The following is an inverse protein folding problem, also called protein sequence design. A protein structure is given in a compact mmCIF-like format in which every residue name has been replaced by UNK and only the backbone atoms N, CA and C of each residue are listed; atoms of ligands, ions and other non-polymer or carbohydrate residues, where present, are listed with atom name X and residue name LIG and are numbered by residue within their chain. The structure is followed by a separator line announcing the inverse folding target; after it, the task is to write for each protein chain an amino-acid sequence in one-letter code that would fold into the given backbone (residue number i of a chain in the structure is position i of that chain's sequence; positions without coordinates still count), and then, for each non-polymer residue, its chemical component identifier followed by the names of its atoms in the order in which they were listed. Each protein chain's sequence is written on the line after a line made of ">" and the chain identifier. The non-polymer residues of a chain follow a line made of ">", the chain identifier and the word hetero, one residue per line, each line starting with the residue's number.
data_IF_113172421970
#
_entry.id   IF_113172421970
#
_cell.length_a   1.000
_cell.length_b   1.000
_cell.length_c   1.000
_cell.angle_alpha   90.00
_cell.angle_beta   90.00
_cell.angle_gamma   90.00
#
_symmetry.space_group_name_H-M   'P 1'
#
loop_
_entity.id
_entity.type
_entity.pdbx_description
1 polymer ?
#
# COMPACT_ATOMS: atom_id res chain seq x y z
N UNK A 1 34.70 -17.58 -65.12
CA UNK A 1 33.56 -16.12 -64.78
C UNK A 1 32.52 -16.68 -63.76
N UNK A 2 32.85 -16.63 -62.48
CA UNK A 2 31.92 -17.05 -61.41
C UNK A 2 30.74 -15.97 -61.15
N UNK A 3 29.36 -16.73 -61.30
CA UNK A 3 28.36 -16.27 -61.49
C UNK A 3 27.98 -16.14 -60.02
N UNK A 4 28.80 -15.09 -59.07
CA UNK A 4 27.76 -15.02 -57.60
C UNK A 4 26.65 -14.88 -58.08
N UNK A 5 25.92 -15.74 -57.32
CA UNK A 5 24.50 -15.54 -56.79
C UNK A 5 23.86 -15.09 -55.73
N UNK A 6 22.77 -14.13 -55.99
CA UNK A 6 22.66 -13.89 -54.65
C UNK A 6 20.75 -14.38 -53.98
N UNK A 7 20.93 -14.55 -53.39
CA UNK A 7 19.69 -14.99 -52.25
C UNK A 7 18.92 -13.83 -51.55
N UNK A 8 17.24 -13.75 -52.18
CA UNK A 8 16.91 -12.38 -51.44
C UNK A 8 15.49 -12.98 -50.95
N UNK A 9 15.23 -12.97 -49.44
CA UNK A 9 13.74 -13.32 -49.03
C UNK A 9 13.03 -12.01 -49.72
N UNK A 10 11.41 -12.58 -50.04
CA UNK A 10 10.36 -12.04 -49.76
C UNK A 10 9.35 -12.39 -49.18
N UNK A 11 8.44 -11.70 -48.49
CA UNK A 11 7.12 -12.06 -48.12
C UNK A 11 5.70 -11.26 -48.85
N UNK A 12 5.01 -12.41 -48.83
CA UNK A 12 3.03 -11.55 -49.25
C UNK A 12 3.47 -10.58 -47.78
N UNK A 13 1.88 -9.81 -48.70
CA UNK A 13 1.41 -8.30 -47.81
C UNK A 13 1.07 -8.71 -46.62
N UNK A 14 1.94 -8.09 -45.95
CA UNK A 14 1.40 -8.07 -44.12
C UNK A 14 0.56 -7.70 -43.73
N UNK A 15 -0.19 -8.38 -42.96
CA UNK A 15 -1.39 -7.31 -42.09
C UNK A 15 -1.09 -6.23 -41.46
N UNK A 16 -1.73 -5.05 -41.40
CA UNK A 16 -1.91 -3.66 -40.94
C UNK A 16 -1.01 -4.03 -39.62
N UNK A 17 -1.33 -4.51 -38.78
CA UNK A 17 -1.45 -4.76 -37.42
C UNK A 17 0.24 -5.53 -37.02
N UNK A 18 0.97 -6.22 -38.42
CA UNK A 18 2.12 -7.09 -38.01
C UNK A 18 3.44 -6.22 -38.87
N UNK A 19 4.69 -6.37 -38.01
CA UNK A 19 5.51 -6.26 -38.76
C UNK A 19 6.60 -6.88 -38.81
N UNK A 20 7.64 -6.70 -39.43
CA UNK A 20 8.54 -8.05 -39.87
C UNK A 20 9.45 -7.39 -39.93
N UNK A 21 10.94 -7.72 -39.59
CA UNK A 21 12.12 -7.50 -39.57
C UNK A 21 13.45 -8.57 -39.72
N UNK A 22 14.16 -8.21 -40.77
CA UNK A 22 15.13 -9.69 -41.56
C UNK A 22 16.24 -9.49 -41.18
N UNK A 23 17.16 -10.44 -40.73
CA UNK A 23 18.49 -10.46 -40.60
C UNK A 23 19.05 -11.43 -41.00
N UNK A 24 19.96 -11.05 -42.15
CA UNK A 24 21.01 -12.10 -42.79
C UNK A 24 22.32 -12.62 -42.27
N UNK A 25 22.39 -14.12 -42.36
CA UNK A 25 23.55 -14.25 -41.83
C UNK A 25 24.60 -14.91 -43.05
N UNK A 26 25.49 -14.22 -43.77
CA UNK A 26 26.22 -15.35 -45.04
C UNK A 26 27.33 -15.71 -45.17
N UNK A 27 28.07 -16.52 -45.75
CA UNK A 27 28.82 -17.15 -45.20
C UNK A 27 30.78 -16.34 -45.21
N UNK A 28 30.24 -15.37 -45.33
CA UNK A 28 31.23 -14.54 -44.40
C UNK A 28 31.15 -13.86 -43.12
N UNK A 29 30.68 -14.05 -42.91
CA UNK A 29 30.43 -13.53 -41.19
C UNK A 29 29.47 -11.49 -41.42
N UNK A 30 29.27 -11.34 -42.75
CA UNK A 30 28.59 -10.15 -42.96
C UNK A 30 27.08 -10.66 -42.68
N UNK A 31 26.75 -9.53 -41.57
CA UNK A 31 25.55 -9.71 -40.89
C UNK A 31 25.13 -8.20 -41.58
N UNK A 32 23.75 -8.61 -42.49
CA UNK A 32 22.51 -7.43 -43.12
C UNK A 32 21.65 -6.96 -41.85
N UNK A 33 21.28 -5.81 -42.20
CA UNK A 33 20.17 -5.60 -41.12
C UNK A 33 19.42 -4.21 -42.11
N UNK A 34 18.08 -4.34 -41.58
CA UNK A 34 17.29 -3.82 -42.84
C UNK A 34 17.02 -3.84 -43.86
N UNK A 35 16.97 -2.97 -45.06
CA UNK A 35 16.99 -3.29 -46.29
C UNK A 35 17.91 -4.76 -46.29
N UNK A 36 19.49 -4.22 -46.60
CA UNK A 36 20.21 -5.64 -46.32
C UNK A 36 20.04 -7.03 -45.59
N UNK A 37 19.26 -6.77 -45.13
CA UNK A 37 18.73 -8.02 -43.59
C UNK A 37 18.00 -9.16 -44.58
N UNK A 38 17.84 -8.87 -45.84
CA UNK A 38 16.95 -10.16 -46.86
C UNK A 38 17.93 -10.39 -48.07
N UNK A 39 18.89 -9.81 -47.64
CA UNK A 39 19.84 -10.47 -48.87
C UNK A 39 21.36 -11.06 -48.70
N UNK A 40 21.51 -11.67 -49.42
CA UNK A 40 23.23 -12.43 -49.14
C UNK A 40 23.18 -12.76 -50.55
N UNK A 41 24.49 -12.09 -50.65
CA UNK A 41 25.04 -11.59 -51.87
C UNK A 41 26.75 -12.32 -52.04
N UNK A 42 27.39 -12.86 -53.21
CA UNK A 42 28.49 -13.83 -53.49
C UNK A 42 28.18 -15.43 -53.00
N UNK A 43 26.69 -15.60 -53.34
CA UNK A 43 26.68 -17.38 -52.83
C UNK A 43 27.34 -17.96 -54.42
N UNK A 44 27.74 -19.62 -53.64
CA UNK A 44 27.60 -20.36 -54.68
C UNK A 44 26.69 -21.58 -54.36
N UNK A 45 26.79 -22.19 -55.55
CA UNK A 45 26.25 -23.75 -55.85
C UNK A 45 26.96 -24.49 -53.88
N UNK A 46 26.05 -24.68 -53.67
CA UNK A 46 26.12 -25.74 -52.19
C UNK A 46 26.60 -24.74 -51.14
N UNK A 47 26.15 -23.44 -51.04
CA UNK A 47 26.26 -22.96 -49.99
C UNK A 47 25.29 -22.76 -49.15
N UNK A 48 25.72 -22.81 -47.77
CA UNK A 48 24.06 -22.42 -46.89
C UNK A 48 23.98 -21.20 -46.65
N UNK A 49 23.30 -20.41 -46.17
CA UNK A 49 22.85 -19.41 -45.65
C UNK A 49 21.71 -18.99 -44.58
N UNK A 50 21.27 -18.33 -43.85
CA UNK A 50 20.36 -18.26 -42.73
C UNK A 50 19.97 -17.10 -42.45
N UNK A 51 18.85 -17.02 -41.86
CA UNK A 51 18.06 -15.88 -42.27
C UNK A 51 17.42 -15.62 -40.67
N UNK A 52 17.18 -14.72 -39.80
CA UNK A 52 16.86 -14.50 -38.86
C UNK A 52 15.52 -13.37 -39.04
N UNK A 53 14.87 -14.03 -38.47
CA UNK A 53 13.19 -13.42 -39.04
C UNK A 53 12.13 -12.96 -37.25
N UNK A 54 12.40 -11.52 -37.40
CA UNK A 54 11.21 -11.70 -36.07
C UNK A 54 9.80 -10.68 -36.79
N UNK A 55 9.14 -11.10 -36.06
CA UNK A 55 7.62 -11.12 -36.30
C UNK A 55 7.00 -10.66 -34.81
N UNK A 56 6.48 -9.62 -35.31
CA UNK A 56 5.95 -8.78 -34.66
C UNK A 56 4.45 -8.31 -34.62
N UNK A 57 3.08 -8.64 -33.75
CA UNK A 57 2.44 -8.21 -33.77
C UNK A 57 1.88 -7.13 -33.07
N UNK A 58 1.45 -5.89 -33.03
CA UNK A 58 1.38 -4.54 -32.63
C UNK A 58 -0.01 -4.58 -31.84
N UNK A 59 -0.85 -4.91 -32.60
CA UNK A 59 -2.52 -4.57 -31.76
C UNK A 59 -2.92 -5.83 -32.27
N UNK A 60 -4.13 -6.18 -31.79
CA UNK A 60 -5.31 -7.33 -32.13
C UNK A 60 -5.74 -7.12 -33.50
N UNK A 61 -6.20 -7.80 -34.03
CA UNK A 61 -6.57 -7.46 -35.43
C UNK A 61 -8.46 -7.67 -35.09
N UNK A 62 -9.34 -6.91 -35.87
CA UNK A 62 -10.60 -6.53 -35.59
C UNK A 62 -11.80 -7.72 -36.00
N UNK A 63 -10.66 -8.90 -36.79
CA UNK A 63 -11.88 -9.70 -37.21
C UNK A 63 -11.35 -11.36 -36.52
N UNK A 64 -10.42 -11.08 -35.60
CA UNK A 64 -10.00 -12.94 -35.11
C UNK A 64 -9.49 -13.84 -35.92
N UNK A 65 -8.98 -13.39 -37.25
CA UNK A 65 -9.07 -13.97 -38.37
C UNK A 65 -7.04 -14.43 -38.14
N UNK A 66 -7.34 -15.70 -38.04
CA UNK A 66 -6.13 -16.59 -37.97
C UNK A 66 -5.00 -15.70 -39.71
N UNK A 67 -3.63 -15.21 -39.86
CA UNK A 67 -3.23 -14.95 -40.85
C UNK A 67 -2.11 -15.36 -41.30
N UNK A 68 -1.40 -15.76 -42.51
CA UNK A 68 -0.78 -16.87 -42.53
C UNK A 68 0.69 -15.50 -43.62
N UNK A 69 1.49 -15.12 -42.76
CA UNK A 69 3.24 -15.02 -43.81
C UNK A 69 3.80 -16.01 -44.16
N UNK A 70 3.68 -15.85 -45.43
CA UNK A 70 4.68 -16.49 -46.63
C UNK A 70 5.91 -16.11 -46.89
N UNK A 71 6.89 -16.73 -46.79
CA UNK A 71 7.72 -16.20 -46.99
C UNK A 71 9.30 -17.03 -47.70
N UNK A 72 9.71 -16.61 -49.11
CA UNK A 72 10.24 -17.31 -50.46
C UNK A 72 11.64 -16.68 -50.59
N UNK A 73 12.40 -17.43 -51.21
CA UNK A 73 13.34 -16.65 -51.94
C UNK A 73 12.72 -16.17 -53.40
N UNK A 74 13.10 -15.32 -53.60
CA UNK A 74 13.33 -15.00 -54.98
C UNK A 74 13.37 -15.71 -55.95
N UNK A 75 12.27 -16.51 -57.12
CA UNK A 75 13.08 -17.07 -57.74
C UNK A 75 12.64 -18.32 -58.32
N UNK A 76 12.42 -18.45 -56.54
CA UNK A 76 12.08 -20.36 -56.09
C UNK A 76 10.44 -20.79 -55.65
N UNK A 77 10.42 -21.90 -55.85
CA UNK A 77 8.99 -22.06 -55.66
C UNK A 77 9.06 -22.72 -54.07
N UNK A 78 9.77 -23.10 -53.43
CA UNK A 78 9.77 -23.17 -52.05
C UNK A 78 9.71 -22.14 -51.00
N UNK A 79 8.53 -22.05 -49.98
CA UNK A 79 8.53 -21.19 -49.06
C UNK A 79 8.05 -21.92 -47.71
N UNK A 80 8.17 -21.19 -46.76
CA UNK A 80 7.87 -21.36 -45.63
C UNK A 80 6.62 -20.50 -45.03
N UNK A 81 5.74 -21.20 -44.67
CA UNK A 81 4.57 -20.63 -43.99
C UNK A 81 4.34 -20.19 -42.45
N UNK A 82 4.23 -19.20 -42.46
CA UNK A 82 3.53 -19.01 -40.29
C UNK A 82 2.76 -18.77 -40.38
N UNK A 83 1.85 -19.26 -39.47
CA UNK A 83 0.40 -19.38 -39.14
C UNK A 83 0.61 -18.33 -37.87
N UNK A 84 -0.16 -17.25 -38.15
CA UNK A 84 -0.47 -16.40 -36.80
C UNK A 84 -1.63 -16.46 -36.15
N UNK A 85 -1.86 -16.96 -34.90
CA UNK A 85 -2.78 -16.94 -34.39
C UNK A 85 -2.89 -15.93 -32.97
N UNK A 86 -3.66 -15.00 -32.78
CA UNK A 86 -3.91 -13.18 -31.87
C UNK A 86 -4.84 -14.09 -30.95
N UNK A 87 -4.18 -14.23 -29.65
CA UNK A 87 -4.55 -14.44 -28.27
C UNK A 87 -4.87 -13.00 -27.67
N UNK A 88 -6.15 -12.42 -28.40
CA UNK A 88 -6.98 -11.30 -27.53
C UNK A 88 -7.58 -10.93 -26.25
N UNK A 89 -8.26 -12.25 -25.99
CA UNK A 89 -9.21 -12.42 -24.86
C UNK A 89 -8.26 -13.53 -24.33
N UNK A 90 -8.62 -13.20 -22.69
CA UNK A 90 -8.75 -13.81 -21.70
C UNK A 90 -9.21 -14.93 -21.87
N UNK A 91 -8.24 -16.38 -21.27
CA UNK A 91 -9.65 -17.31 -21.25
C UNK A 91 -10.48 -17.35 -19.98
N UNK A 92 -10.51 -16.57 -18.89
CA UNK A 92 -11.73 -16.69 -17.89
C UNK A 92 -13.01 -15.67 -18.53
N UNK A 93 -12.72 -14.89 -19.62
CA UNK A 93 -13.62 -14.30 -19.94
C UNK A 93 -15.14 -15.45 -20.67
N UNK A 94 -14.53 -16.85 -21.10
CA UNK A 94 -15.22 -18.02 -21.81
C UNK A 94 -16.20 -18.54 -20.52
N UNK A 95 -15.84 -18.11 -18.85
CA UNK A 95 -16.58 -18.67 -17.95
C UNK A 95 -17.28 -17.70 -17.14
N UNK A 96 -17.55 -16.69 -17.58
CA UNK A 96 -18.25 -15.22 -17.66
C UNK A 96 -19.69 -15.87 -17.41
N UNK A 97 -20.28 -15.26 -16.39
CA UNK A 97 -21.90 -14.93 -15.80
C UNK A 97 -22.41 -14.04 -16.61
N UNK A 98 -23.50 -14.58 -18.00
CA UNK A 98 -24.43 -13.22 -18.63
C UNK A 98 -25.36 -12.86 -16.89
N UNK A 99 -25.61 -11.43 -17.45
CA UNK A 99 -25.89 -10.88 -16.63
C UNK A 99 -26.10 -11.33 -14.89
N UNK A 100 -25.36 -11.51 -14.35
CA UNK A 100 -24.94 -11.82 -13.07
C UNK A 100 -26.00 -11.58 -11.88
N UNK A 101 -26.17 -12.27 -11.24
CA UNK A 101 -26.88 -11.73 -9.91
C UNK A 101 -26.62 -11.13 -9.21
N UNK A 102 -24.74 -11.48 -8.89
CA UNK A 102 -23.98 -10.66 -8.29
C UNK A 102 -23.46 -9.09 -8.27
N UNK A 103 -23.92 -8.96 -9.98
CA UNK A 103 -23.60 -7.93 -9.85
C UNK A 103 -25.05 -6.89 -10.89
N UNK A 104 -25.75 -6.48 -9.41
CA UNK A 104 -26.86 -5.96 -9.08
C UNK A 104 -27.57 -6.71 -9.71
N UNK A 105 -28.35 -7.48 -9.60
CA UNK A 105 -29.34 -8.39 -10.22
C UNK A 105 -29.24 -8.41 -11.77
N UNK A 106 -28.32 -8.52 -12.71
CA UNK A 106 -28.06 -8.56 -13.96
C UNK A 106 -28.24 -7.01 -14.61
N UNK A 107 -27.05 -6.43 -13.75
CA UNK A 107 -26.88 -5.09 -14.36
C UNK A 107 -25.78 -5.34 -14.87
N UNK A 108 -25.17 -6.39 -15.41
CA UNK A 108 -23.75 -6.62 -16.18
C UNK A 108 -23.14 -7.85 -16.09
N UNK A 109 -22.01 -8.55 -16.77
CA UNK A 109 -21.85 -9.82 -16.83
C UNK A 109 -20.77 -9.90 -15.71
N UNK A 110 -20.85 -11.32 -14.87
CA UNK A 110 -19.04 -11.44 -13.79
C UNK A 110 -18.37 -12.43 -14.56
N UNK A 111 -17.05 -11.56 -14.99
CA UNK A 111 -16.66 -11.88 -15.59
C UNK A 111 -14.45 -11.61 -14.86
N UNK A 112 -14.00 -13.01 -14.95
CA UNK A 112 -12.37 -12.50 -14.36
C UNK A 112 -12.26 -12.40 -13.14
N UNK A 113 -13.55 -12.25 -12.54
CA UNK A 113 -13.63 -12.13 -11.15
C UNK A 113 -14.20 -10.26 -10.97
N UNK A 114 -14.50 -9.42 -11.47
CA UNK A 114 -15.05 -8.35 -11.84
C UNK A 114 -16.63 -7.87 -12.69
N UNK A 115 -17.12 -7.49 -12.21
CA UNK A 115 -18.74 -6.85 -12.81
C UNK A 115 -18.08 -5.93 -14.34
N UNK A 116 -18.67 -6.38 -15.33
CA UNK A 116 -18.75 -5.50 -16.11
C UNK A 116 -20.17 -4.89 -16.37
N UNK A 117 -20.10 -3.72 -15.96
CA UNK A 117 -21.35 -3.11 -15.90
C UNK A 117 -22.20 -2.69 -17.05
N UNK A 118 -23.63 -3.00 -17.63
CA UNK A 118 -23.78 -2.11 -18.61
C UNK A 118 -23.88 -0.53 -18.53
N UNK A 119 -24.19 0.25 -20.15
CA UNK A 119 -24.05 1.50 -19.79
C UNK A 119 -25.08 2.20 -19.14
N UNK A 120 -24.71 3.10 -18.07
CA UNK A 120 -25.52 3.66 -17.58
C UNK A 120 -25.36 3.34 -15.93
N UNK A 121 -24.74 2.02 -15.47
CA UNK A 121 -24.18 1.21 -13.87
C UNK A 121 -23.33 1.51 -14.12
N UNK A 122 -22.70 2.15 -12.37
CA UNK A 122 -21.16 1.94 -12.28
C UNK A 122 -21.12 1.26 -10.48
N UNK A 123 -19.90 1.18 -10.24
CA UNK A 123 -19.75 0.25 -8.74
C UNK A 123 -19.04 -0.58 -9.03
N UNK A 124 -18.66 -1.43 -8.07
CA UNK A 124 -17.83 -2.93 -8.04
C UNK A 124 -18.39 -3.64 -8.46
N UNK A 125 -19.84 -3.80 -8.46
CA UNK A 125 -21.12 -4.49 -8.76
C UNK A 125 -22.37 -4.17 -9.09
N UNK A 126 -22.02 -3.17 -9.95
CA UNK A 126 -22.84 -1.94 -10.60
C UNK A 126 -23.92 -1.98 -9.85
N UNK A 127 -23.85 -1.06 -8.52
CA UNK A 127 -25.24 -0.65 -7.48
C UNK A 127 -25.54 0.57 -7.88
N UNK A 128 -24.88 1.32 -8.33
CA UNK A 128 -25.11 2.81 -8.40
C UNK A 128 -25.29 3.57 -10.35
N UNK A 129 -25.92 4.04 -10.24
CA UNK A 129 -26.75 4.75 -11.38
C UNK A 129 -25.65 6.21 -11.68
N UNK A 130 -25.55 6.01 -13.31
CA UNK A 130 -24.44 7.39 -13.67
C UNK A 130 -25.91 8.78 -13.17
N UNK A 131 -26.88 8.85 -12.80
CA UNK A 131 -27.67 10.08 -13.01
C UNK A 131 -27.57 10.69 -11.79
N UNK A 132 -27.07 9.43 -10.65
CA UNK A 132 -27.00 10.38 -9.33
C UNK A 132 -25.35 10.76 -9.21
N UNK A 133 -24.52 10.50 -9.81
CA UNK A 133 -23.21 11.24 -9.80
C UNK A 133 -22.72 11.72 -10.73
N UNK A 134 -22.88 12.88 -10.71
CA UNK A 134 -22.53 13.60 -11.59
C UNK A 134 -20.67 13.28 -12.10
N UNK A 135 -20.44 12.87 -13.40
CA UNK A 135 -19.69 12.04 -14.09
C UNK A 135 -18.16 13.74 -13.66
N UNK A 136 -17.08 13.52 -13.21
CA UNK A 136 -16.02 13.09 -14.11
C UNK A 136 -14.94 12.50 -13.37
N UNK A 137 -15.31 12.01 -11.89
CA UNK A 137 -13.92 10.75 -11.07
C UNK A 137 -14.53 10.77 -9.77
N UNK A 138 -15.88 9.48 -9.92
CA UNK A 138 -16.12 9.18 -8.38
C UNK A 138 -14.90 8.47 -7.53
N UNK A 139 -13.55 8.38 -7.65
CA UNK A 139 -12.40 8.35 -7.62
C UNK A 139 -11.88 9.44 -6.69
N UNK A 140 -12.21 10.89 -7.04
CA UNK A 140 -12.27 12.20 -6.49
C UNK A 140 -12.68 12.62 -5.12
N UNK A 141 -14.16 11.48 -5.27
CA UNK A 141 -15.35 11.81 -4.27
C UNK A 141 -14.69 11.58 -3.23
N UNK A 142 -14.09 10.24 -3.37
CA UNK A 142 -13.72 9.33 -1.66
C UNK A 142 -12.76 10.17 -1.77
N UNK A 143 -12.09 10.61 -1.90
CA UNK A 143 -10.71 11.29 -1.63
C UNK A 143 -10.51 12.78 -1.26
N UNK A 144 -9.68 12.98 -0.11
CA UNK A 144 -9.89 14.25 0.60
C UNK A 144 -8.85 15.00 0.19
N UNK A 145 -9.15 16.39 -0.10
CA UNK A 145 -8.07 17.10 -1.04
C UNK A 145 -6.76 17.45 -0.55
N UNK A 146 -5.42 17.28 -1.02
CA UNK A 146 -4.29 16.75 -1.08
C UNK A 146 -4.02 15.07 -0.38
N UNK A 147 -4.79 14.13 -0.85
CA UNK A 147 -4.92 13.27 -0.10
C UNK A 147 -4.36 12.36 -2.06
N UNK A 148 -3.29 11.26 -1.46
CA UNK A 148 -3.72 10.20 -2.08
C UNK A 148 -4.42 9.45 -2.44
N UNK A 149 -4.84 9.13 -0.52
CA UNK A 149 -5.28 8.03 -0.07
C UNK A 149 -7.14 8.14 -0.98
N UNK A 150 -7.78 6.80 -1.15
CA UNK A 150 -9.14 6.71 -1.28
C UNK A 150 -9.81 6.41 0.46
N UNK A 151 -10.69 7.41 0.71
CA UNK A 151 -11.16 6.80 2.15
C UNK A 151 -10.12 6.53 3.37
N UNK A 152 -9.20 7.39 3.36
CA UNK A 152 -7.63 7.41 4.35
C UNK A 152 -7.34 6.06 4.43
N UNK A 153 -7.45 4.87 3.25
CA UNK A 153 -7.44 3.45 3.46
C UNK A 153 -7.81 2.61 4.55
N UNK A 154 -8.95 3.72 5.12
CA UNK A 154 -9.81 3.15 6.19
C UNK A 154 -11.37 2.97 5.94
N UNK A 155 -11.79 2.33 4.48
CA UNK A 155 -12.92 2.42 3.90
C UNK A 155 -13.16 1.85 2.83
N UNK A 156 -14.20 1.79 1.83
CA UNK A 156 -14.37 1.28 0.42
C UNK A 156 -15.08 2.67 -0.18
N UNK A 157 -14.84 2.92 -1.18
CA UNK A 157 -15.57 3.65 -1.61
C UNK A 157 -16.67 3.39 -2.72
N UNK A 158 -17.46 3.83 -2.42
CA UNK A 158 -19.10 3.26 -3.01
C UNK A 158 -19.82 3.81 -3.23
N UNK A 159 -20.01 4.36 -4.77
CA UNK A 159 -20.68 5.29 -5.60
C UNK A 159 -20.69 6.92 -5.02
N UNK A 160 -18.70 7.10 -4.61
CA UNK A 160 -19.00 8.18 -4.22
C UNK A 160 -18.67 8.57 -2.97
N UNK A 161 -19.22 7.81 -2.65
CA UNK A 161 -18.94 8.18 -0.86
C UNK A 161 -18.49 6.77 -0.02
N UNK A 162 -17.26 7.38 1.31
CA UNK A 162 -16.60 5.89 1.63
C UNK A 162 -17.80 5.91 3.06
N UNK A 163 -17.69 4.37 2.80
CA UNK A 163 -18.19 3.53 3.61
C UNK A 163 -16.71 3.35 4.41
N UNK A 164 -16.86 3.20 5.80
CA UNK A 164 -15.82 3.24 6.64
C UNK A 164 -15.94 1.49 7.14
N UNK A 165 -14.63 0.91 7.15
CA UNK A 165 -14.53 -0.24 7.91
C UNK A 165 -14.54 -0.63 8.78
N UNK A 166 -15.76 -1.38 9.22
CA UNK A 166 -15.58 -2.19 10.56
C UNK A 166 -14.33 -2.82 11.01
N UNK A 167 -14.20 -2.59 12.26
CA UNK A 167 -13.61 -3.31 13.62
C UNK A 167 -13.68 -4.84 13.82
N UNK A 168 -12.87 -5.22 14.88
CA UNK A 168 -13.37 -6.72 15.38
C UNK A 168 -14.04 -6.14 16.92
N UNK A 169 -13.46 -4.91 17.13
CA UNK A 169 -14.08 -4.39 18.69
C UNK A 169 -15.00 -3.22 18.26
N UNK A 170 -16.20 -3.78 18.19
CA UNK A 170 -17.48 -2.55 18.00
C UNK A 170 -17.48 -1.41 18.41
N UNK A 171 -16.48 -1.20 19.59
CA UNK A 171 -16.54 0.23 19.84
C UNK A 171 -15.40 0.53 19.34
N UNK A 172 -14.52 0.29 18.25
CA UNK A 172 -13.31 0.65 18.04
C UNK A 172 -13.92 1.54 16.45
N UNK A 173 -14.28 2.88 16.01
CA UNK A 173 -15.04 2.64 14.90
C UNK A 173 -14.24 3.82 14.29
N UNK A 174 -14.00 3.60 13.02
CA UNK A 174 -13.68 4.94 12.03
C UNK A 174 -14.89 5.65 11.18
N UNK A 175 -14.63 6.78 11.31
CA UNK A 175 -15.74 8.08 11.13
C UNK A 175 -15.12 9.28 10.46
N UNK A 176 -16.02 10.00 9.29
CA UNK A 176 -15.76 11.11 8.78
C UNK A 176 -16.45 10.83 7.04
N UNK A 177 -15.73 11.77 6.97
CA UNK A 177 -16.56 11.66 5.17
C UNK A 177 -15.31 10.86 4.19
N UNK A 178 -14.47 10.39 4.52
CA UNK A 178 -13.34 10.09 4.12
C UNK A 178 -12.81 9.28 4.76
N UNK A 179 -13.01 8.69 6.22
CA UNK A 179 -12.64 8.00 7.04
C UNK A 179 -12.07 7.81 7.93
N UNK A 180 -11.24 9.34 7.41
CA UNK A 180 -10.11 10.42 8.11
C UNK A 180 -9.90 9.86 9.69
N UNK A 181 -11.02 9.77 10.57
CA UNK A 181 -11.38 9.90 11.96
C UNK A 181 -11.27 8.41 12.66
N UNK A 182 -10.66 8.44 13.91
CA UNK A 182 -11.08 7.41 14.73
C UNK A 182 -11.34 7.72 16.02
N UNK A 183 -11.41 6.79 16.69
CA UNK A 183 -12.19 6.67 18.40
C UNK A 183 -10.84 5.91 19.58
N UNK A 184 -9.88 5.44 18.61
CA UNK A 184 -9.04 4.60 19.69
C UNK A 184 -7.63 4.87 19.32
N UNK A 185 -6.69 5.75 18.52
CA UNK A 185 -5.48 6.34 18.35
C UNK A 185 -5.38 7.50 18.86
N UNK A 186 -6.37 7.98 19.56
CA UNK A 186 -5.59 9.26 20.70
C UNK A 186 -4.60 8.77 21.84
N UNK A 187 -3.48 9.65 22.15
CA UNK A 187 -2.93 9.87 23.12
C UNK A 187 -2.96 8.87 24.59
N UNK A 188 -1.79 8.11 25.14
CA UNK A 188 -2.88 7.51 26.06
C UNK A 188 -1.32 7.72 27.38
N UNK A 189 -1.93 7.37 28.77
CA UNK A 189 -1.26 7.83 29.97
C UNK A 189 -1.42 6.43 31.01
N UNK A 190 -0.41 5.97 31.89
CA UNK A 190 -0.62 4.87 32.13
C UNK A 190 -1.45 3.67 31.17
N UNK A 191 -1.26 3.28 29.85
CA UNK A 191 -2.00 2.54 29.40
C UNK A 191 -3.18 2.53 28.88
N UNK A 192 -3.88 3.78 29.34
CA UNK A 192 -5.57 4.48 29.47
C UNK A 192 -5.62 5.32 28.48
N UNK A 193 -6.74 5.54 27.37
CA UNK A 193 -6.65 6.40 26.21
C UNK A 193 -7.45 7.49 26.96
N UNK A 194 -6.97 8.12 27.01
CA UNK A 194 -6.96 10.10 27.21
C UNK A 194 -7.09 9.93 28.83
N UNK A 195 -6.07 9.01 29.31
CA UNK A 195 -5.40 8.91 30.60
C UNK A 195 -6.53 8.12 31.50
N UNK A 196 -7.85 8.13 31.12
CA UNK A 196 -9.27 7.60 31.30
C UNK A 196 -10.06 8.58 31.87
N UNK A 197 -9.16 9.92 31.32
CA UNK A 197 -10.17 11.21 31.71
C UNK A 197 -10.38 12.39 30.61
N UNK A 198 -10.76 11.75 29.39
CA UNK A 198 -11.61 12.17 28.44
C UNK A 198 -12.06 11.07 27.60
N UNK A 199 -12.86 11.86 26.59
CA UNK A 199 -13.17 10.94 25.20
C UNK A 199 -12.66 11.15 24.36
N UNK A 200 -11.84 9.90 23.60
CA UNK A 200 -11.16 10.35 21.94
C UNK A 200 -12.34 10.73 20.82
N UNK A 201 -12.19 12.05 20.17
CA UNK A 201 -12.90 12.29 19.21
C UNK A 201 -11.85 12.81 18.13
N UNK A 202 -12.00 11.81 16.77
CA UNK A 202 -11.11 11.72 16.00
C UNK A 202 -9.18 12.09 16.20
N UNK A 203 -9.00 11.26 17.06
CA UNK A 203 -7.75 11.67 17.19
C UNK A 203 -7.53 12.08 18.49
N UNK A 204 -7.98 13.50 19.35
CA UNK A 204 -8.10 14.02 19.60
C UNK A 204 -8.67 13.40 21.22
N UNK A 205 -8.48 13.87 22.13
CA UNK A 205 -8.68 13.60 23.72
C UNK A 205 -9.38 15.07 24.16
N UNK A 206 -10.64 14.91 23.68
CA UNK A 206 -11.58 15.59 24.44
C UNK A 206 -11.09 15.34 26.10
N UNK A 207 -11.12 16.17 26.80
CA UNK A 207 -10.73 16.05 28.74
C UNK A 207 -11.96 16.09 29.56
N UNK A 208 -12.65 15.64 30.42
CA UNK A 208 -13.05 15.80 31.05
C UNK A 208 -12.83 17.00 32.28
N UNK A 209 -13.96 17.83 33.00
CA UNK A 209 -13.81 18.98 33.75
C UNK A 209 -12.40 18.85 34.44
N UNK A 210 -11.27 19.67 35.12
CA UNK A 210 -10.37 19.89 35.41
C UNK A 210 -9.04 18.68 35.00
N UNK A 211 -9.53 18.43 34.06
CA UNK A 211 -8.09 17.45 33.30
C UNK A 211 -7.54 18.38 32.48
N UNK A 212 -6.61 17.96 31.81
CA UNK A 212 -5.77 19.00 30.85
C UNK A 212 -4.45 17.72 30.28
N UNK A 213 -4.01 18.27 28.97
CA UNK A 213 -2.85 17.56 28.21
C UNK A 213 -3.28 16.66 27.05
N UNK A 214 -2.49 16.98 26.27
CA UNK A 214 -2.70 15.98 25.23
C UNK A 214 -3.27 14.45 25.43
N UNK A 215 -3.03 13.79 26.63
CA UNK A 215 -3.88 12.57 27.29
C UNK A 215 -4.51 12.34 28.21
N UNK A 216 -4.96 14.29 28.31
CA UNK A 216 -5.94 13.64 29.89
C UNK A 216 -5.33 13.63 30.82
N UNK A 217 -3.65 13.62 31.19
CA UNK A 217 -3.19 13.07 32.30
C UNK A 217 -3.26 14.11 33.57
N UNK A 218 -3.16 15.87 33.31
CA UNK A 218 -2.78 16.76 34.09
C UNK A 218 -3.96 17.15 34.84
N UNK A 219 -4.30 16.87 36.23
CA UNK A 219 -4.95 17.36 36.85
C UNK A 219 -4.88 19.13 37.22
N UNK A 220 -5.92 19.71 37.27
CA UNK A 220 -5.85 21.45 37.27
C UNK A 220 -6.02 21.80 38.86
N UNK A 221 -7.10 20.73 39.35
CA UNK A 221 -7.47 21.00 40.38
C UNK A 221 -6.04 21.28 41.71
N UNK A 222 -5.92 21.91 42.62
CA UNK A 222 -4.53 22.49 43.49
C UNK A 222 -5.02 22.30 44.82
N UNK A 223 -6.21 21.61 44.99
CA UNK A 223 -6.97 20.97 46.51
C UNK A 223 -5.39 19.74 46.91
N UNK A 224 -4.92 18.95 45.78
CA UNK A 224 -4.10 18.10 46.66
C UNK A 224 -2.66 18.50 46.80
N UNK A 225 -2.47 19.93 46.29
CA UNK A 225 -1.33 20.72 46.57
C UNK A 225 -0.80 21.59 47.63
N UNK A 226 -2.41 21.78 48.67
CA UNK A 226 -2.35 22.16 49.28
C UNK A 226 -1.94 21.97 50.87
N UNK A 227 -1.01 23.18 51.10
CA UNK A 227 -0.25 22.29 52.90
C UNK A 227 -1.40 22.21 53.58
N UNK A 228 -0.71 22.32 55.04
CA UNK A 228 -1.56 22.21 56.38
C UNK A 228 -1.29 23.69 57.03
N UNK A 229 -0.53 24.38 56.25
CA UNK A 229 -0.69 25.96 56.73
C UNK A 229 -1.53 26.43 55.09
N UNK A 230 -2.20 25.87 54.71
CA UNK A 230 -2.78 26.85 53.79
C UNK A 230 -2.34 27.50 52.58
N UNK A 231 -1.06 27.07 52.47
CA UNK A 231 -0.50 27.53 50.81
C UNK A 231 -0.35 26.18 49.99
N UNK A 232 -0.68 26.53 49.00
CA UNK A 232 -0.20 25.83 47.77
C UNK A 232 1.49 25.32 48.00
N UNK A 233 1.65 23.99 47.97
CA UNK A 233 3.26 23.77 48.06
C UNK A 233 3.93 24.44 49.08
N UNK A 234 3.19 24.50 49.97
CA UNK A 234 4.00 25.42 51.68
C UNK A 234 4.67 27.31 50.99
N UNK A 235 4.00 27.58 49.53
CA UNK A 235 4.69 28.69 49.41
C UNK A 235 6.27 28.45 48.43
N UNK A 236 6.58 27.62 48.34
CA UNK A 236 7.91 26.95 47.61
C UNK A 236 8.28 26.26 46.50
N UNK A 237 6.84 26.06 46.20
CA UNK A 237 6.86 25.47 44.97
C UNK A 237 5.89 25.37 43.68
N UNK A 238 5.77 25.22 42.50
CA UNK A 238 4.41 25.33 41.79
C UNK A 238 3.85 24.39 41.53
N UNK A 239 2.27 23.78 41.81
CA UNK A 239 1.47 23.03 41.67
C UNK A 239 1.32 22.43 40.15
N UNK A 240 2.05 21.20 39.56
CA UNK A 240 1.73 21.30 38.50
C UNK A 240 1.19 19.57 38.39
N UNK A 241 -0.07 19.47 37.86
CA UNK A 241 -0.82 18.42 37.30
C UNK A 241 -1.33 17.93 39.07
N UNK A 242 -1.88 18.37 39.79
CA UNK A 242 -2.14 18.08 41.21
C UNK A 242 -0.56 17.24 41.86
N UNK A 243 0.69 18.01 41.85
CA UNK A 243 2.11 17.38 42.16
C UNK A 243 2.37 18.69 42.18
N UNK A 244 3.16 18.64 43.75
CA UNK A 244 4.04 19.91 44.29
C UNK A 244 5.48 19.95 43.42
N UNK A 245 6.11 20.70 42.66
CA UNK A 245 7.03 20.70 41.44
C UNK A 245 8.13 21.82 42.71
N UNK A 246 8.67 21.69 43.85
CA UNK A 246 9.27 22.16 44.75
C UNK A 246 10.42 23.80 44.00
N UNK A 247 10.60 24.55 44.12
CA UNK A 247 11.34 25.40 43.36
C UNK A 247 12.93 25.50 43.80
N UNK A 248 12.88 24.89 45.49
CA UNK A 248 14.14 25.25 46.34
C UNK A 248 14.44 23.36 46.63
N UNK A 249 15.81 22.92 45.53
CA UNK A 249 15.96 21.93 45.68
C UNK A 249 16.59 21.09 47.27
N UNK A 250 16.50 22.19 48.34
CA UNK A 250 16.71 21.30 49.93
C UNK A 250 15.18 21.50 50.43
N UNK A 251 13.93 21.83 49.51
CA UNK A 251 12.77 21.19 50.01
C UNK A 251 11.98 19.94 49.61
N UNK A 252 11.59 18.81 49.74
CA UNK A 252 11.04 17.54 49.29
C UNK A 252 9.83 17.46 49.80
N UNK A 253 9.10 16.46 49.63
CA UNK A 253 7.83 15.82 50.36
C UNK A 253 6.70 16.38 49.47
N UNK A 254 5.37 15.61 49.70
CA UNK A 254 4.27 16.22 48.55
C UNK A 254 4.34 17.31 47.95
N UNK A 255 4.01 18.41 49.44
CA UNK A 255 3.58 19.68 49.30
C UNK A 255 5.09 20.64 49.71
N UNK A 256 6.44 20.01 49.60
CA UNK A 256 7.90 20.83 49.70
C UNK A 256 8.06 21.22 51.08
N UNK A 257 7.11 20.58 51.82
CA UNK A 257 7.61 20.69 53.74
C UNK A 257 8.63 19.96 54.02
N UNK A 258 9.31 19.29 53.59
CA UNK A 258 10.89 18.48 53.75
C UNK A 258 11.73 18.85 53.97
N UNK A 259 12.68 19.84 54.68
CA UNK A 259 13.78 20.14 54.77
C UNK A 259 15.12 19.70 55.34
N UNK A 260 15.82 18.69 54.78
CA UNK A 260 16.75 17.49 55.54
C UNK A 260 18.08 18.36 55.84
N UNK A 261 18.31 19.64 55.09
CA UNK A 261 19.59 20.35 55.31
C UNK A 261 19.07 21.37 56.31
N UNK A 262 17.84 21.99 56.87
CA UNK A 262 17.29 22.66 57.92
C UNK A 262 17.20 22.66 59.37
N UNK A 263 18.31 23.12 60.27
CA UNK A 263 18.79 22.93 61.41
C UNK A 263 17.55 22.78 62.57
N UNK A 264 16.69 22.06 62.14
CA UNK A 264 15.36 22.09 63.04
C UNK A 264 14.60 20.77 63.48
N UNK A 265 14.72 19.72 62.43
CA UNK A 265 13.70 18.46 62.58
C UNK A 265 14.81 17.41 63.02
N UNK A 266 14.86 17.31 64.16
CA UNK A 266 15.43 15.93 64.32
C UNK A 266 14.43 16.15 65.84
N UNK A 267 13.08 15.53 65.95
CA UNK A 267 12.48 14.87 67.16
C UNK A 267 11.71 14.28 66.47
N UNK A 268 11.80 12.77 66.82
CA UNK A 268 10.81 11.96 66.77
C UNK A 268 9.86 10.95 65.51
N UNK A 269 11.08 9.71 64.67
CA UNK A 269 10.13 8.57 64.72
C UNK A 269 11.28 7.87 64.96
N UNK A 270 11.63 7.24 65.82
CA UNK A 270 12.33 6.33 66.55
C UNK A 270 11.35 4.89 65.83
N UNK A 271 11.53 4.21 64.77
CA UNK A 271 11.25 2.96 64.49
C UNK A 271 12.06 1.80 64.09
N UNK A 272 12.67 1.08 65.47
CA UNK A 272 13.57 0.23 65.50
C UNK A 272 13.00 -0.77 64.21
N UNK A 273 13.81 -1.16 63.45
CA UNK A 273 13.31 -2.00 62.25
C UNK A 273 14.49 -3.16 63.07
N UNK A 274 14.31 -4.39 63.71
CA UNK A 274 15.56 -5.31 63.61
C UNK A 274 16.03 -6.16 62.69
N UNK A 275 16.97 -6.97 62.84
CA UNK A 275 18.10 -6.87 62.09
C UNK A 275 17.80 -8.56 61.30
N UNK A 276 16.73 -8.58 60.80
CA UNK A 276 16.52 -10.21 59.62
C UNK A 276 15.74 -9.63 58.46
N UNK A 277 16.65 -10.49 57.69
CA UNK A 277 16.45 -10.40 56.04
C UNK A 277 17.33 -9.25 55.33
N UNK A 278 18.60 -9.17 55.30
CA UNK A 278 19.19 -8.91 54.38
C UNK A 278 20.01 -10.05 53.77
N UNK A 279 19.12 -10.88 53.26
CA UNK A 279 20.03 -11.59 52.32
C UNK A 279 19.31 -12.66 51.38
N UNK A 280 18.92 -12.40 50.16
CA UNK A 280 19.33 -12.74 48.95
C UNK A 280 19.31 -11.84 47.20
N UNK A 281 20.23 -11.45 47.34
CA UNK A 281 20.47 -11.01 45.44
C UNK A 281 21.69 -11.73 45.23
N UNK A 282 21.40 -12.49 43.63
CA UNK A 282 22.50 -12.86 43.43
C UNK A 282 22.64 -12.23 41.88
N UNK A 283 23.00 -11.83 41.37
CA UNK A 283 23.75 -11.05 40.20
C UNK A 283 23.47 -12.26 39.50
N UNK A 284 22.57 -11.70 38.12
CA UNK A 284 23.32 -12.54 36.68
C UNK A 284 23.42 -11.61 35.59
N UNK A 285 24.19 -11.27 34.86
CA UNK A 285 24.48 -10.83 33.90
C UNK A 285 24.09 -11.97 32.38
N UNK A 286 23.74 -11.71 31.55
CA UNK A 286 24.34 -12.68 30.28
C UNK A 286 23.30 -12.15 29.04
N UNK A 287 24.35 -12.10 28.05
CA UNK A 287 24.27 -11.71 26.57
C UNK A 287 23.11 -12.76 25.68
N UNK A 288 22.99 -12.76 24.67
CA UNK A 288 22.73 -13.62 24.20
C UNK A 288 21.97 -13.53 22.65
N UNK A 289 23.10 -13.36 21.89
CA UNK A 289 23.10 -13.09 20.12
C UNK A 289 22.33 -14.25 20.06
N UNK A 290 21.11 -14.10 18.77
CA UNK A 290 20.77 -15.21 18.04
C UNK A 290 20.15 -14.29 16.07
N UNK A 291 20.90 -15.42 15.26
CA UNK A 291 20.87 -14.73 14.22
C UNK A 291 20.05 -16.05 13.01
N UNK A 292 19.56 -15.52 11.75
CA UNK A 292 18.96 -15.83 10.55
C UNK A 292 17.75 -16.64 11.33
N UNK A 293 16.92 -16.36 9.56
CA UNK A 293 16.36 -16.88 8.78
C UNK A 293 15.92 -15.77 7.39
N UNK A 294 16.34 -16.08 6.47
CA UNK A 294 16.28 -15.47 5.12
C UNK A 294 14.65 -16.28 4.66
N UNK A 295 13.70 -16.15 3.92
CA UNK A 295 12.49 -16.44 2.84
C UNK A 295 12.37 -15.55 2.41
N UNK A 296 12.82 -16.17 1.09
CA UNK A 296 12.31 -15.26 -0.38
C UNK A 296 10.71 -15.73 -0.33
N UNK A 297 10.39 -14.99 -1.43
CA UNK A 297 8.30 -14.52 -1.83
C UNK A 297 8.44 -14.17 -3.28
N UNK A 298 8.09 -14.91 -4.09
CA UNK A 298 7.63 -14.41 -5.34
C UNK A 298 6.66 -14.05 -5.59
N UNK A 299 6.16 -13.01 -5.71
CA UNK A 299 4.98 -12.10 -6.41
C UNK A 299 4.90 -12.39 -8.13
N UNK A 300 3.70 -12.81 -8.45
CA UNK A 300 3.51 -13.02 -9.75
C UNK A 300 2.59 -11.68 -9.67
N UNK A 301 2.19 -10.61 -10.90
CA UNK A 301 1.92 -9.42 -10.75
C UNK A 301 1.15 -9.54 -12.62
N UNK A 302 -0.05 -9.65 -12.48
CA UNK A 302 -0.70 -9.62 -13.36
C UNK A 302 -1.87 -8.16 -13.52
N UNK A 303 -1.11 -7.23 -13.99
CA UNK A 303 -1.79 -6.40 -13.85
C UNK A 303 -2.98 -6.04 -14.88
N UNK A 304 -3.90 -6.08 -14.34
CA UNK A 304 -5.19 -5.72 -14.77
C UNK A 304 -5.39 -3.97 -14.80
N UNK A 305 -5.23 -3.96 -16.13
CA UNK A 305 -5.48 -2.25 -16.15
C UNK A 305 -7.09 -1.82 -16.03
N UNK A 306 -7.45 -1.03 -14.97
CA UNK A 306 -8.00 -0.36 -14.81
C UNK A 306 -8.41 0.73 -15.99
#
# INVERSE_FOLDING_TARGET
>A
MSLSSEVILENNKLPKEVTIEYKSFCKNEVNGTGDEGRKCSNISIGDEVSFEIKVTANQCPEKGQDETIKIKPLGFTEEVEINLEFICECECHKDGIPDSPICSHGSGPFECGACRCKPGRIGKLCECSMDEVNSEDISSTCRRANSSEICSNNGECICGQCVCRKRENANEIYSGRFCECDNFNCDRSDGLLCGGHGECKCRECECAENYTGSACDCYMDTAPCEAGNGQICNGRGICKCGVCNCTDPKFTGPTCELCPTCLGFFAESKVAMTSEQMSQWPHQNQQKSQEVKRETARAKSCQAKR
#
